data_IF_776213763979
#
_entry.id   IF_776213763979
#
_cell.length_a   1.000
_cell.length_b   1.000
_cell.length_c   1.000
_cell.angle_alpha   90.00
_cell.angle_beta   90.00
_cell.angle_gamma   90.00
#
_symmetry.space_group_name_H-M   'P 1'
#
loop_
_entity.id
_entity.type
_entity.pdbx_description
1 polymer ?
#
# COMPACT_ATOMS: atom_id res chain seq x y z
N UNK A 1 23.13 3.17 14.72
CA UNK A 1 21.93 2.75 14.05
C UNK A 1 22.39 2.81 12.25
N UNK A 2 22.03 2.16 11.10
CA UNK A 2 22.69 2.34 10.19
C UNK A 2 21.62 3.55 9.88
N UNK A 3 22.22 4.27 8.66
CA UNK A 3 21.07 5.51 8.25
C UNK A 3 19.75 4.95 7.18
N UNK A 4 18.99 5.91 7.26
CA UNK A 4 17.88 5.44 6.06
C UNK A 4 18.55 5.26 4.93
N UNK A 5 19.27 6.10 4.92
CA UNK A 5 20.51 5.75 3.31
C UNK A 5 20.76 4.39 3.42
N UNK A 6 21.51 3.63 4.24
CA UNK A 6 22.19 2.60 3.93
C UNK A 6 20.98 1.60 4.55
N UNK A 7 19.92 1.88 4.71
CA UNK A 7 18.55 0.99 5.00
C UNK A 7 18.39 0.67 3.53
N UNK A 8 18.21 1.80 2.94
CA UNK A 8 17.59 1.77 1.54
C UNK A 8 18.21 1.54 0.15
N UNK A 9 19.77 1.07 0.51
CA UNK A 9 20.35 1.02 -0.44
C UNK A 9 20.67 -0.67 -0.37
N UNK A 10 20.72 -1.04 0.95
CA UNK A 10 20.36 -2.78 1.24
C UNK A 10 19.63 -3.41 0.50
N UNK A 11 17.93 -2.39 1.18
CA UNK A 11 17.13 -3.22 0.28
C UNK A 11 16.81 -3.02 -1.09
N UNK A 12 17.58 -1.80 -1.87
CA UNK A 12 17.59 -1.65 -2.90
C UNK A 12 18.12 -3.28 -3.81
N UNK A 13 19.63 -3.48 -3.10
CA UNK A 13 20.44 -4.21 -3.77
C UNK A 13 20.19 -5.95 -3.19
N UNK A 14 18.93 -6.12 -2.18
CA UNK A 14 18.24 -6.88 -2.01
C UNK A 14 17.10 -7.70 -2.36
N UNK A 15 16.11 -6.56 -3.38
CA UNK A 15 15.24 -6.69 -4.16
C UNK A 15 14.93 -7.39 -4.79
N UNK A 16 13.47 -8.42 -4.85
CA UNK A 16 13.22 -9.09 -5.82
C UNK A 16 13.08 -8.11 -6.93
N UNK A 17 13.21 -8.38 -8.41
CA UNK A 17 12.74 -7.61 -9.13
C UNK A 17 11.81 -7.98 -9.85
N UNK A 18 10.90 -7.31 -10.51
CA UNK A 18 9.13 -7.44 -11.12
C UNK A 18 9.66 -6.85 -12.79
N UNK A 19 9.87 -7.67 -13.43
CA UNK A 19 9.83 -7.19 -15.28
C UNK A 19 8.81 -6.58 -15.95
N UNK A 20 8.64 -5.44 -16.01
CA UNK A 20 7.63 -5.11 -17.04
C UNK A 20 7.69 -4.54 -18.33
N UNK A 21 7.16 -3.57 -19.14
CA UNK A 21 6.95 -3.60 -20.54
C UNK A 21 6.15 -2.21 -20.67
N UNK A 22 6.62 -1.72 -21.85
CA UNK A 22 5.81 -0.60 -22.35
C UNK A 22 3.98 -0.72 -22.24
N UNK A 23 3.49 -1.86 -22.54
CA UNK A 23 2.33 -2.28 -22.75
C UNK A 23 1.87 -3.05 -21.03
N UNK A 24 2.57 -3.36 -20.35
CA UNK A 24 2.25 -3.10 -18.95
C UNK A 24 1.07 -2.29 -18.20
N UNK A 25 0.46 -3.00 -17.28
CA UNK A 25 -0.59 -1.97 -16.96
C UNK A 25 -0.84 -2.31 -15.07
N UNK A 26 -0.36 -1.55 -14.27
CA UNK A 26 -0.04 -1.69 -12.87
C UNK A 26 -0.73 -0.62 -12.31
N UNK A 27 -0.88 -1.13 -10.90
CA UNK A 27 -1.40 0.25 -9.90
C UNK A 27 -1.23 -0.27 -8.43
N UNK A 28 -1.00 0.62 -8.14
CA UNK A 28 0.29 1.20 -6.80
C UNK A 28 -0.76 1.38 -5.15
N UNK A 29 -1.26 0.66 -4.37
CA UNK A 29 -1.78 1.36 -3.41
C UNK A 29 -1.47 1.22 -2.16
N UNK A 30 -1.47 1.71 -1.05
CA UNK A 30 -0.92 1.35 0.16
C UNK A 30 -1.94 1.98 1.05
N UNK A 31 -1.73 1.75 2.18
CA UNK A 31 -2.46 2.27 3.73
C UNK A 31 -3.69 1.87 3.58
N UNK A 32 -4.08 0.70 3.76
CA UNK A 32 -6.23 0.39 3.28
C UNK A 32 -5.94 0.21 5.13
N UNK A 33 -5.65 -0.06 5.57
CA UNK A 33 -5.42 -0.18 7.07
C UNK A 33 -6.69 -1.06 7.36
N UNK A 34 -7.16 -2.32 6.79
CA UNK A 34 -7.87 -3.21 6.84
C UNK A 34 -8.21 -3.76 8.28
N UNK A 35 -9.20 -3.16 9.04
CA UNK A 35 -9.41 -3.65 10.12
C UNK A 35 -10.86 -4.79 10.70
N UNK A 36 -11.27 -4.64 11.16
CA UNK A 36 -12.72 -5.73 11.83
C UNK A 36 -13.96 -5.03 11.89
N UNK A 37 -14.03 -4.12 10.86
CA UNK A 37 -15.68 -3.43 10.16
C UNK A 37 -16.42 -2.93 11.61
N UNK A 38 -15.74 -2.38 12.57
CA UNK A 38 -16.08 -1.46 13.49
C UNK A 38 -15.86 -0.19 13.65
N UNK A 39 -16.05 0.58 14.52
CA UNK A 39 -15.57 1.94 14.96
C UNK A 39 -14.13 2.17 15.03
N UNK A 40 -13.47 1.41 14.88
CA UNK A 40 -11.74 1.91 14.94
C UNK A 40 -11.15 1.13 13.53
N UNK A 41 -12.59 0.90 12.55
CA UNK A 41 -11.61 0.33 11.22
C UNK A 41 -11.62 1.36 10.57
N UNK A 42 -10.77 2.34 10.11
CA UNK A 42 -10.31 3.05 9.06
C UNK A 42 -10.55 2.90 7.45
N UNK A 43 -10.62 2.07 7.22
CA UNK A 43 -11.02 1.36 5.89
C UNK A 43 -12.53 1.08 5.51
N UNK A 44 -13.15 1.08 6.66
CA UNK A 44 -14.50 0.76 6.29
C UNK A 44 -14.96 1.59 5.84
N UNK A 45 -15.24 3.32 5.87
CA UNK A 45 -15.64 3.93 5.03
C UNK A 45 -15.50 3.98 3.49
N UNK A 46 -14.13 3.56 3.29
CA UNK A 46 -14.03 3.26 2.13
C UNK A 46 -13.68 2.29 1.00
N UNK A 47 -14.60 1.23 2.10
CA UNK A 47 -14.20 -0.19 1.47
C UNK A 47 -15.33 -0.69 0.59
N UNK A 48 -16.13 -0.09 0.00
CA UNK A 48 -16.79 -0.01 -1.21
C UNK A 48 -16.16 0.72 -2.27
N UNK A 49 -15.54 2.09 -2.42
CA UNK A 49 -14.69 2.83 -3.51
C UNK A 49 -13.95 1.80 -3.72
N UNK A 50 -12.81 1.03 -2.83
CA UNK A 50 -11.73 0.42 -3.13
C UNK A 50 -12.16 -1.00 -3.76
N UNK A 51 -13.04 -1.17 -3.60
CA UNK A 51 -13.83 -2.98 -3.84
C UNK A 51 -14.01 -2.10 -5.79
N UNK A 52 -14.86 -1.37 -5.97
CA UNK A 52 -15.07 -0.92 -7.39
C UNK A 52 -13.78 -0.53 -8.08
N UNK A 53 -12.75 0.15 -7.34
CA UNK A 53 -11.67 0.43 -7.77
C UNK A 53 -11.01 -0.94 -8.41
N UNK A 54 -11.01 -1.58 -7.10
CA UNK A 54 -10.00 -3.26 -7.50
C UNK A 54 -10.62 -3.51 -9.03
N UNK A 55 -12.35 -3.87 -8.38
CA UNK A 55 -12.78 -4.69 -9.76
C UNK A 55 -12.46 -4.35 -11.17
N UNK A 56 -12.59 -2.69 -11.11
CA UNK A 56 -11.90 -2.41 -12.72
C UNK A 56 -10.47 -2.79 -12.71
N UNK A 57 -9.65 -2.63 -11.77
CA UNK A 57 -8.48 -2.65 -12.15
C UNK A 57 -7.91 -4.49 -12.32
N UNK A 58 -8.88 -4.94 -11.77
CA UNK A 58 -9.08 -6.53 -12.18
C UNK A 58 -9.19 -6.98 -13.79
N UNK A 59 -10.63 -6.17 -14.06
CA UNK A 59 -11.39 -6.25 -15.59
C UNK A 59 -10.86 -5.60 -16.97
N UNK A 60 -10.15 -5.00 -16.58
CA UNK A 60 -8.64 -3.91 -17.35
C UNK A 60 -7.28 -4.49 -17.58
N UNK A 61 -6.90 -5.49 -16.90
CA UNK A 61 -5.50 -6.15 -16.99
C UNK A 61 -4.76 -5.80 -16.20
N UNK A 62 -4.95 -4.94 -15.01
CA UNK A 62 -3.59 -4.33 -14.01
C UNK A 62 -3.14 -5.45 -13.34
N UNK A 63 -1.63 -5.09 -13.22
CA UNK A 63 -1.13 -5.94 -11.85
C UNK A 63 -1.16 -5.05 -10.45
N UNK A 64 -1.91 -5.63 -9.39
CA UNK A 64 -1.92 -5.05 -8.19
C UNK A 64 -0.74 -5.01 -7.63
N UNK A 65 -0.27 -4.01 -6.75
CA UNK A 65 0.63 -3.76 -5.83
C UNK A 65 0.43 -3.23 -4.54
N UNK A 66 -0.18 -4.25 -3.56
CA UNK A 66 0.01 -3.36 -2.55
C UNK A 66 1.30 -2.98 -1.83
N UNK A 67 1.62 -1.85 -1.33
CA UNK A 67 2.60 -1.24 -1.25
C UNK A 67 3.09 -0.82 0.42
N UNK A 68 1.98 -2.07 1.33
CA UNK A 68 2.32 -1.89 2.78
C UNK A 68 0.86 -1.36 3.39
N UNK A 69 1.02 -1.73 5.18
CA UNK A 69 -0.04 -0.96 5.64
C UNK A 69 -1.42 -1.24 4.98
N UNK A 70 -1.37 -2.92 4.76
CA UNK A 70 -3.17 -3.43 4.08
C UNK A 70 -3.53 -3.79 4.67
N UNK A 71 -2.89 -4.25 5.73
CA UNK A 71 -4.14 -4.77 7.07
C UNK A 71 -3.54 -4.36 8.72
N UNK A 72 -4.55 -4.02 9.20
CA UNK A 72 -4.16 -3.04 10.51
C UNK A 72 -4.02 -4.15 11.63
N UNK A 73 -3.03 -4.77 11.38
CA UNK A 73 -2.42 -6.21 12.93
C UNK A 73 -1.38 -5.44 13.79
N UNK A 74 -1.47 -3.97 13.66
CA UNK A 74 -0.97 -3.65 15.31
C UNK A 74 -2.65 -3.64 16.51
N UNK A 75 -3.66 -3.02 15.89
CA UNK A 75 -4.91 -3.22 16.67
C UNK A 75 -5.16 -4.52 16.83
N UNK A 76 -4.93 -5.09 15.74
CA UNK A 76 -5.86 -6.07 15.41
C UNK A 76 -5.51 -7.76 16.04
N UNK A 77 -5.68 -8.57 16.58
CA UNK A 77 -4.74 -10.03 17.11
C UNK A 77 -4.83 -11.18 15.72
N UNK A 78 -6.34 -10.70 15.39
CA UNK A 78 -6.61 -12.28 14.23
C UNK A 78 -7.08 -11.79 12.87
N UNK A 79 -6.57 -12.31 11.87
CA UNK A 79 -6.30 -11.85 10.87
C UNK A 79 -7.94 -12.29 10.42
N UNK A 80 -8.05 -13.44 10.90
CA UNK A 80 -9.37 -14.13 10.57
C UNK A 80 -10.77 -13.49 10.68
N UNK A 81 -10.78 -12.82 11.31
CA UNK A 81 -12.05 -11.50 11.67
C UNK A 81 -11.76 -10.26 10.65
N UNK A 82 -10.16 -10.13 9.94
CA UNK A 82 -9.97 -9.27 8.92
C UNK A 82 -10.57 -9.90 7.31
N UNK A 83 -10.50 -11.13 7.43
CA UNK A 83 -10.63 -11.97 6.06
C UNK A 83 -11.80 -12.12 5.33
N UNK A 84 -12.93 -11.95 6.69
CA UNK A 84 -14.36 -12.77 6.75
C UNK A 84 -14.62 -10.99 6.59
N UNK A 85 -14.58 -10.09 7.43
CA UNK A 85 -15.32 -9.03 7.10
C UNK A 85 -14.67 -8.02 5.88
N UNK A 86 -14.06 -8.33 5.50
CA UNK A 86 -13.88 -8.14 3.83
C UNK A 86 -13.74 -9.64 3.35
N UNK A 87 -14.10 -10.77 2.74
CA UNK A 87 -14.45 -11.89 2.13
C UNK A 87 -14.37 -11.43 1.02
N UNK A 88 -14.89 -10.70 0.63
CA UNK A 88 -15.50 -10.42 -1.27
C UNK A 88 -13.72 -9.73 -1.75
N UNK A 89 -12.99 -8.81 -1.06
CA UNK A 89 -12.25 -8.18 -1.59
C UNK A 89 -11.27 -9.25 -1.29
N UNK A 90 -11.10 -9.83 -0.61
CA UNK A 90 -10.30 -11.05 -0.51
C UNK A 90 -10.20 -12.06 -1.52
N UNK A 91 -11.08 -12.30 -1.76
CA UNK A 91 -11.55 -13.33 -3.18
C UNK A 91 -11.00 -12.80 -4.25
N UNK A 92 -11.20 -11.34 -4.58
CA UNK A 92 -10.66 -10.75 -5.93
C UNK A 92 -9.05 -10.53 -5.73
N UNK A 93 -8.45 -10.75 -4.86
CA UNK A 93 -7.32 -10.58 -4.57
C UNK A 93 -6.65 -11.56 -4.91
N UNK A 94 -7.72 -13.07 -4.72
CA UNK A 94 -7.57 -14.06 -4.74
C UNK A 94 -7.10 -14.38 -6.16
N UNK A 95 -8.17 -13.84 -6.90
CA UNK A 95 -8.40 -13.86 -8.31
C UNK A 95 -7.14 -13.22 -9.02
N UNK A 96 -6.69 -12.08 -8.66
CA UNK A 96 -5.57 -11.42 -9.42
C UNK A 96 -4.41 -12.77 -9.37
N UNK A 97 -4.18 -12.79 -7.83
CA UNK A 97 -2.61 -13.60 -7.37
C UNK A 97 -2.62 -15.43 -8.69
N UNK A 98 -4.01 -15.50 -9.13
CA UNK A 98 -4.21 -17.01 -9.70
C UNK A 98 -3.56 -16.81 -10.86
N UNK A 99 -3.83 -15.33 -11.44
CA UNK A 99 -3.09 -14.65 -12.75
C UNK A 99 -1.50 -14.24 -12.59
N UNK A 100 -1.09 -14.06 -11.24
CA UNK A 100 0.27 -13.59 -11.06
C UNK A 100 0.32 -12.57 -11.20
N UNK A 101 -0.88 -11.69 -11.07
CA UNK A 101 -0.81 -10.09 -11.11
C UNK A 101 -1.10 -9.43 -9.64
N UNK A 102 -0.59 -9.77 -8.73
CA UNK A 102 -0.56 -9.64 -7.07
C UNK A 102 0.97 -9.74 -6.50
N UNK A 103 0.90 -8.39 -5.84
CA UNK A 103 2.23 -8.59 -5.20
C UNK A 103 2.10 -7.71 -3.89
N UNK A 104 2.42 -8.31 -2.52
CA UNK A 104 2.49 -7.63 -1.56
C UNK A 104 3.95 -7.19 -0.92
N UNK A 105 3.88 -5.93 -0.37
CA UNK A 105 4.87 -5.48 0.38
C UNK A 105 4.33 -4.77 1.84
N UNK A 106 4.99 -5.16 2.73
CA UNK A 106 4.97 -5.43 3.92
C UNK A 106 5.00 -3.81 4.67
N UNK A 107 4.56 -2.97 5.43
CA UNK A 107 4.56 -1.74 6.09
C UNK A 107 4.58 -2.19 7.58
N UNK A 108 4.62 -1.15 8.37
CA UNK A 108 4.95 -1.29 9.56
C UNK A 108 3.68 -1.98 10.72
N UNK A 109 2.49 -1.36 9.69
CA UNK A 109 1.02 -2.12 10.91
C UNK A 109 0.97 -3.80 10.59
N UNK A 110 1.94 -4.30 9.30
CA UNK A 110 1.56 -5.25 8.66
C UNK A 110 2.97 -5.99 8.76
N UNK A 111 3.95 -5.70 9.54
CA UNK A 111 4.99 -6.22 9.34
C UNK A 111 5.42 -7.71 9.68
N UNK A 112 4.16 -8.04 10.46
CA UNK A 112 4.28 -9.62 10.90
C UNK A 112 3.91 -10.50 9.68
N UNK A 113 3.46 -10.34 8.42
CA UNK A 113 3.48 -10.94 7.51
C UNK A 113 4.61 -11.32 7.42
N UNK A 114 5.92 -10.61 7.08
CA UNK A 114 7.25 -11.68 7.10
C UNK A 114 7.63 -12.79 7.46
N UNK A 115 6.61 -13.33 8.99
CA UNK A 115 7.20 -14.02 9.59
C UNK A 115 6.06 -15.43 8.51
N UNK A 116 6.57 -16.46 8.18
CA UNK A 116 6.18 -17.74 7.64
C UNK A 116 4.88 -18.32 8.96
N UNK A 117 5.23 -18.48 10.16
CA UNK A 117 4.00 -18.70 11.08
C UNK A 117 3.04 -18.16 10.71
N UNK A 118 3.17 -16.92 10.75
CA UNK A 118 1.93 -15.97 10.95
C UNK A 118 0.64 -16.17 9.30
N UNK A 119 1.94 -16.31 8.12
CA UNK A 119 1.01 -16.75 6.78
C UNK A 119 0.65 -18.24 7.11
N UNK A 120 0.97 -19.18 7.44
CA UNK A 120 0.51 -20.34 7.89
C UNK A 120 -0.85 -20.70 8.63
N UNK A 121 -0.63 -19.68 9.47
CA UNK A 121 -2.10 -19.44 10.70
C UNK A 121 -2.97 -18.62 9.68
N UNK A 122 -2.72 -17.45 9.02
CA UNK A 122 -3.21 -17.19 8.52
C UNK A 122 -4.32 -18.01 6.78
N UNK A 123 -3.53 -18.92 6.56
CA UNK A 123 -4.03 -19.48 5.57
C UNK A 123 -4.58 -20.96 5.80
N UNK A 124 -4.70 -21.45 7.19
CA UNK A 124 -5.27 -22.14 7.72
C UNK A 124 -6.64 -21.76 7.97
N UNK A 125 -6.47 -20.49 8.41
CA UNK A 125 -8.08 -19.47 8.94
C UNK A 125 -9.11 -19.57 7.81
N UNK A 126 -8.03 -18.92 6.79
CA UNK A 126 -8.68 -18.36 5.60
C UNK A 126 -9.63 -19.59 4.72
N UNK A 127 -8.70 -20.83 4.77
CA UNK A 127 -9.75 -22.26 4.16
C UNK A 127 -10.80 -22.75 5.30
N UNK A 128 -10.57 -22.32 6.44
CA UNK A 128 -11.52 -23.43 6.98
C UNK A 128 -13.46 -22.31 7.21
N UNK A 129 -13.07 -21.10 6.82
CA UNK A 129 -13.88 -20.00 6.65
C UNK A 129 -14.39 -20.29 4.80
N UNK A 130 -13.72 -20.44 4.11
CA UNK A 130 -13.88 -20.83 2.31
C UNK A 130 -13.33 -22.24 2.00
N UNK A 131 -14.48 -22.99 2.30
CA UNK A 131 -13.98 -24.62 1.96
C UNK A 131 -13.83 -24.68 0.36
N UNK A 132 -14.45 -23.63 -0.09
CA UNK A 132 -15.11 -23.81 -1.61
C UNK A 132 -13.77 -23.43 -2.07
N UNK A 133 -13.15 -22.50 -1.95
CA UNK A 133 -11.65 -21.61 -2.51
C UNK A 133 -10.44 -22.10 -1.93
N UNK A 134 -9.81 -23.35 -2.12
CA UNK A 134 -8.55 -23.76 -1.11
C UNK A 134 -7.35 -22.84 -1.87
N UNK A 135 -7.59 -22.01 -2.71
CA UNK A 135 -6.15 -21.02 -2.85
C UNK A 135 -6.38 -19.84 -1.76
N UNK A 136 -5.55 -20.08 -1.00
CA UNK A 136 -5.42 -18.76 0.04
C UNK A 136 -4.62 -17.86 -0.46
N UNK A 137 -4.44 -16.54 -0.62
CA UNK A 137 -3.98 -15.06 -1.16
C UNK A 137 -2.40 -15.24 -0.65
N UNK A 138 -2.73 -15.78 0.68
CA UNK A 138 -1.20 -15.86 1.53
C UNK A 138 -0.34 -17.23 1.07
N UNK A 139 -1.10 -18.30 0.39
CA UNK A 139 -0.20 -19.39 0.34
C UNK A 139 1.66 -19.71 -0.68
N UNK A 140 1.69 -18.71 -1.91
CA UNK A 140 2.73 -18.60 -2.43
C UNK A 140 2.79 -16.99 -2.94
N UNK A 141 1.85 -15.97 -2.28
CA UNK A 141 2.58 -14.76 -1.91
C UNK A 141 2.99 -14.30 -1.09
N UNK A 142 4.60 -13.72 -0.89
CA UNK A 142 5.48 -13.50 0.13
C UNK A 142 4.91 -12.64 0.50
N UNK A 143 5.41 -11.51 1.37
CA UNK A 143 4.97 -10.43 1.34
C UNK A 143 6.62 -9.46 1.45
N UNK A 144 7.09 -8.81 0.21
CA UNK A 144 8.55 -8.30 1.00
C UNK A 144 8.49 -7.17 1.29
N UNK A 145 9.72 -6.58 1.96
CA UNK A 145 9.77 -5.30 2.16
C UNK A 145 10.03 -4.05 1.25
N UNK A 146 10.36 -4.90 -0.39
CA UNK A 146 10.93 -3.89 -0.99
C UNK A 146 10.31 -4.08 -2.36
N UNK A 147 10.19 -4.02 -3.18
CA UNK A 147 10.25 -4.23 -4.87
C UNK A 147 11.06 -3.63 -5.55
N UNK A 148 11.50 -3.78 -7.12
CA UNK A 148 12.15 -3.02 -7.83
C UNK A 148 10.94 -3.63 -9.40
N UNK A 149 10.89 -2.53 -9.79
CA UNK A 149 9.73 -2.66 -11.15
C UNK A 149 11.13 -2.61 -12.03
N UNK A 150 11.08 -3.32 -13.22
CA UNK A 150 12.25 -3.00 -13.77
C UNK A 150 11.62 -3.40 -15.48
N UNK A 151 11.36 -2.11 -15.91
CA UNK A 151 11.06 -1.67 -17.89
C UNK A 151 12.04 -2.43 -18.75
N UNK A 152 11.51 -3.88 -19.49
CA UNK A 152 12.86 -4.31 -20.26
C UNK A 152 12.95 -3.78 -21.56
N UNK A 153 11.79 -2.51 -21.60
CA UNK A 153 12.41 -1.94 -23.28
C UNK A 153 13.40 -0.52 -22.92
N UNK A 154 13.38 0.06 -21.85
CA UNK A 154 14.08 0.59 -21.33
C UNK A 154 15.47 0.93 -20.12
N UNK A 155 15.46 -0.31 -19.37
CA UNK A 155 15.86 -0.96 -18.32
C UNK A 155 16.17 0.35 -17.32
N UNK A 156 14.59 0.71 -17.34
CA UNK A 156 14.38 1.73 -15.92
C UNK A 156 13.82 1.05 -15.16
N UNK A 157 14.25 1.70 -13.77
CA UNK A 157 14.01 1.31 -12.12
C UNK A 157 13.36 1.94 -11.51
N UNK A 158 12.16 1.84 -11.25
CA UNK A 158 11.27 1.99 -10.59
C UNK A 158 11.17 1.17 -8.69
N UNK A 159 11.92 2.16 -7.91
CA UNK A 159 12.13 1.38 -6.15
C UNK A 159 10.85 1.80 -5.62
N UNK A 160 9.94 0.37 -5.05
CA UNK A 160 8.67 0.64 -4.16
C UNK A 160 9.70 0.30 -2.60
N UNK A 161 8.79 0.70 -1.85
CA UNK A 161 9.26 0.91 -0.52
C UNK A 161 7.61 1.36 0.13
N UNK A 162 8.04 0.88 1.77
CA UNK A 162 6.23 1.49 2.16
C UNK A 162 6.76 2.77 2.50
N UNK A 163 8.01 3.06 3.48
CA UNK A 163 8.80 4.31 3.87
C UNK A 163 8.44 4.22 4.85
N UNK A 164 8.21 3.42 6.01
CA UNK A 164 8.55 3.41 7.30
C UNK A 164 9.54 2.97 7.14
N UNK A 165 10.82 2.96 6.87
CA UNK A 165 12.17 2.60 6.94
C UNK A 165 13.06 3.74 7.55
N UNK A 166 13.81 3.48 9.07
CA UNK A 166 14.57 4.49 9.18
C UNK A 166 13.57 5.31 10.38
N UNK A 167 12.27 4.70 10.61
CA UNK A 167 11.34 4.99 11.88
C UNK A 167 12.03 4.21 13.02
N UNK A 168 12.25 4.47 14.60
CA UNK A 168 13.03 3.94 15.67
C UNK A 168 11.20 3.05 15.74
N UNK A 169 9.97 3.73 15.96
CA UNK A 169 9.16 3.26 16.31
C UNK A 169 8.48 2.24 15.56
N UNK A 170 8.32 2.44 14.35
CA UNK A 170 7.55 2.07 13.13
C UNK A 170 8.36 0.57 12.34
N UNK A 171 10.22 0.87 12.98
CA UNK A 171 11.25 -0.08 12.05
C UNK A 171 11.87 -1.25 12.94
N UNK A 172 12.11 -0.23 13.74
CA UNK A 172 13.60 -0.86 15.15
C UNK A 172 12.36 -1.46 16.26
N UNK A 173 11.67 -0.67 16.74
CA UNK A 173 10.64 -0.91 17.84
C UNK A 173 9.24 -1.22 17.79
N UNK A 174 9.09 -1.59 16.68
CA UNK A 174 7.79 -1.70 15.63
C UNK A 174 7.07 -3.05 17.30
N UNK A 175 7.31 -3.85 17.70
CA UNK A 175 6.73 -4.74 18.49
C UNK A 175 6.17 -3.98 20.09
N UNK A 176 7.37 -2.65 20.66
CA UNK A 176 6.68 -1.50 21.61
C UNK A 176 5.58 -0.81 21.20
N UNK A 177 5.62 -0.39 19.88
CA UNK A 177 4.58 0.71 19.06
C UNK A 177 3.47 -0.03 18.75
N UNK A 178 3.44 -1.29 18.53
CA UNK A 178 2.52 -2.68 18.39
C UNK A 178 1.86 -2.24 20.24
N UNK A 179 2.70 -2.86 20.89
CA UNK A 179 2.19 -3.35 22.03
C UNK A 179 1.26 -1.95 22.82
N UNK A 180 2.01 -0.09 22.84
CA UNK A 180 1.18 1.01 22.53
C UNK A 180 0.31 1.37 22.12
N UNK A 181 -0.04 0.76 20.59
CA UNK A 181 -1.49 1.06 19.71
C UNK A 181 -2.42 0.17 20.54
N UNK A 182 -2.40 -0.94 20.47
CA UNK A 182 -3.05 -1.96 20.88
C UNK A 182 -4.14 -1.98 22.39
N UNK A 183 -3.00 -1.78 23.24
CA UNK A 183 -3.34 -1.77 24.66
C UNK A 183 -3.85 -0.20 25.34
N UNK A 184 -2.75 1.16 24.71
CA UNK A 184 -2.95 1.92 25.15
C UNK A 184 -3.81 2.85 24.27
N UNK A 185 -3.59 2.33 23.09
CA UNK A 185 -4.62 3.70 22.09
C UNK A 185 -5.99 3.26 21.68
N UNK A 186 -6.14 2.18 21.08
CA UNK A 186 -7.30 1.32 20.62
C UNK A 186 -8.31 1.66 21.52
N UNK A 187 -8.38 1.30 22.88
CA UNK A 187 -9.26 1.60 23.93
C UNK A 187 -10.06 2.78 24.31
N UNK A 188 -9.02 3.79 23.77
CA UNK A 188 -9.20 5.31 23.78
C UNK A 188 -9.97 5.61 22.49
N UNK A 189 -9.67 4.99 21.59
CA UNK A 189 -10.08 5.22 19.89
C UNK A 189 -11.61 4.42 20.49
N UNK A 190 -11.85 3.63 20.58
CA UNK A 190 -13.45 3.10 20.75
C UNK A 190 -14.28 3.47 21.33
N UNK A 191 -13.96 4.72 22.53
CA UNK A 191 -14.82 5.27 23.49
C UNK A 191 -14.87 6.94 22.83
N UNK A 192 -14.06 7.01 21.71
CA UNK A 192 -14.44 8.05 20.85
C UNK A 192 -13.34 9.52 20.87
N UNK A 193 -12.40 9.01 21.83
CA UNK A 193 -10.94 10.00 22.01
C UNK A 193 -10.08 9.60 20.68
N UNK A 194 -10.00 10.77 19.68
CA UNK A 194 -9.26 10.53 18.80
C UNK A 194 -7.80 11.01 18.65
N UNK A 195 -6.81 9.94 18.18
CA UNK A 195 -5.88 10.42 18.59
C UNK A 195 -5.10 11.54 17.93
N UNK A 196 -4.35 12.49 18.91
CA UNK A 196 -3.48 13.49 17.80
C UNK A 196 -2.04 12.95 17.97
N UNK A 197 -1.84 11.49 17.73
CA UNK A 197 -0.42 10.82 18.01
C UNK A 197 -0.08 9.62 16.23
N UNK A 198 -0.85 9.53 16.02
CA UNK A 198 -0.62 8.63 14.69
C UNK A 198 0.54 9.16 14.22
N UNK A 199 1.13 8.64 13.46
CA UNK A 199 2.55 8.76 12.37
C UNK A 199 1.70 9.65 11.48
N UNK A 200 0.71 9.17 10.99
CA UNK A 200 -0.34 10.15 9.82
C UNK A 200 -0.44 11.72 10.57
N UNK A 201 -0.23 11.89 11.81
CA UNK A 201 -1.26 12.94 12.53
C UNK A 201 -0.09 13.90 12.67
N UNK A 202 1.27 13.50 12.94
CA UNK A 202 1.97 14.86 12.66
C UNK A 202 2.88 15.25 11.29
N UNK A 203 2.04 16.71 10.99
CA UNK A 203 2.75 17.11 9.62
C UNK A 203 3.96 17.20 9.57
N UNK A 204 4.90 17.80 10.51
CA UNK A 204 6.49 18.15 10.90
C UNK A 204 6.93 16.68 10.24
N UNK A 205 5.97 15.69 11.21
CA UNK A 205 7.31 14.48 11.22
C UNK A 205 7.01 13.51 9.70
N UNK A 206 5.80 13.86 9.20
CA UNK A 206 5.53 13.32 7.53
C UNK A 206 6.01 13.79 6.72
N UNK A 207 6.20 15.23 6.74
CA UNK A 207 7.28 16.22 6.21
C UNK A 207 8.93 16.44 6.15
N UNK A 208 9.29 15.47 7.37
CA UNK A 208 10.45 15.31 7.71
C UNK A 208 10.81 13.44 6.62
N UNK A 209 9.51 12.95 7.46
CA UNK A 209 9.96 11.55 6.00
C UNK A 209 10.11 11.88 5.03
N UNK A 210 9.24 12.18 4.23
CA UNK A 210 9.50 12.56 2.83
C UNK A 210 10.53 13.44 2.35
N UNK A 211 11.10 14.22 2.99
CA UNK A 211 12.01 14.99 2.35
C UNK A 211 13.00 14.08 2.46
N UNK A 212 13.58 13.26 3.64
CA UNK A 212 14.45 12.07 3.52
C UNK A 212 14.35 11.37 2.49
N UNK A 213 13.38 10.85 2.16
CA UNK A 213 12.79 9.97 0.88
C UNK A 213 13.39 10.67 -0.22
N UNK A 214 12.89 12.17 -0.53
CA UNK A 214 13.12 12.82 -1.63
C UNK A 214 14.95 13.12 -1.73
N UNK A 215 15.42 13.13 -0.93
CA UNK A 215 17.20 13.31 -0.50
C UNK A 215 17.60 12.15 -0.82
N UNK A 216 17.10 10.90 -0.54
CA UNK A 216 17.32 9.86 -1.02
C UNK A 216 17.48 9.44 -2.34
N UNK A 217 16.26 9.87 -3.14
CA UNK A 217 15.74 9.82 -4.68
C UNK A 217 16.88 10.86 -5.31
N UNK A 218 16.94 11.62 -4.93
CA UNK A 218 17.70 13.26 -5.94
C UNK A 218 18.77 12.48 -5.92
N UNK A 219 19.58 11.75 -4.81
CA UNK A 219 21.34 11.59 -4.06
C UNK A 219 21.69 10.25 -5.08
N UNK A 220 20.63 9.54 -5.23
CA UNK A 220 20.98 8.30 -5.75
C UNK A 220 20.30 8.24 -7.17
N UNK A 221 20.05 9.09 -7.82
CA UNK A 221 18.99 9.24 -9.33
C UNK A 221 17.97 8.00 -9.41
N UNK A 222 17.29 7.79 -8.62
CA UNK A 222 16.22 6.62 -8.37
C UNK A 222 15.17 6.85 -8.43
N UNK A 223 14.00 6.46 -9.53
CA UNK A 223 12.71 6.90 -8.87
C UNK A 223 12.83 5.83 -7.79
N UNK A 224 11.35 6.61 -6.92
CA UNK A 224 11.54 6.41 -5.66
C UNK A 224 9.78 5.94 -5.16
N UNK A 225 9.26 4.98 -5.04
CA UNK A 225 7.57 5.34 -4.95
C UNK A 225 7.49 4.35 -3.49
N UNK A 226 6.60 5.55 -2.46
CA UNK A 226 6.58 5.14 -1.17
C UNK A 226 4.60 5.60 -1.06
N UNK A 227 4.68 4.55 0.68
CA UNK A 227 2.88 5.39 1.08
C UNK A 227 3.23 5.78 2.58
N UNK A 228 2.67 5.34 3.28
CA UNK A 228 2.74 5.39 4.63
C UNK A 228 2.73 6.97 5.52
N UNK A 229 2.98 8.10 4.35
CA UNK A 229 2.42 9.20 5.04
C UNK A 229 1.42 10.05 4.89
N UNK A 230 0.56 8.96 4.21
CA UNK A 230 -0.89 8.58 3.52
C UNK A 230 -0.75 10.37 2.85
N UNK A 231 0.04 11.07 2.37
CA UNK A 231 -0.43 11.97 1.61
C UNK A 231 0.62 12.20 0.09
N UNK A 232 -0.37 12.14 -0.99
CA UNK A 232 0.10 11.88 -2.36
C UNK A 232 0.76 12.95 -2.65
N UNK A 233 1.95 12.55 -3.31
CA UNK A 233 3.22 13.13 -3.93
C UNK A 233 3.13 12.66 -5.21
N UNK A 234 2.95 13.62 -6.58
CA UNK A 234 3.80 13.51 -7.71
C UNK A 234 4.75 14.05 -8.12
N UNK A 235 5.59 13.84 -8.73
CA UNK A 235 7.36 14.08 -8.85
C UNK A 235 7.00 15.19 -10.46
N UNK A 236 7.02 16.06 -10.65
CA UNK A 236 7.19 16.83 -12.14
C UNK A 236 9.00 16.28 -12.29
N UNK A 237 9.13 16.23 -13.82
CA UNK A 237 10.58 16.34 -14.26
C UNK A 237 11.50 17.15 -13.93
N UNK A 238 12.66 16.43 -14.08
CA UNK A 238 13.63 17.50 -13.43
C UNK A 238 13.69 18.14 -11.99
N UNK A 239 12.51 17.55 -11.33
CA UNK A 239 12.42 17.37 -9.76
C UNK A 239 13.58 16.54 -9.15
N UNK A 240 13.05 16.29 -7.51
CA UNK A 240 13.63 14.83 -7.25
C UNK A 240 12.05 13.66 -7.86
N UNK A 241 12.69 13.06 -7.87
CA UNK A 241 11.95 11.40 -8.77
C UNK A 241 11.34 10.75 -7.26
N UNK A 242 10.56 11.12 -6.62
CA UNK A 242 9.91 11.08 -5.52
C UNK A 242 8.57 10.69 -5.64
N UNK A 243 7.77 9.49 -5.47
CA UNK A 243 6.06 9.68 -5.91
C UNK A 243 5.95 9.33 -4.45
N UNK A 244 4.54 9.17 -4.06
CA UNK A 244 3.85 8.79 -2.47
C UNK A 244 2.24 8.33 -3.51
N UNK A 245 1.61 7.15 -3.07
CA UNK A 245 0.97 6.88 -3.86
C UNK A 245 -0.42 7.28 -2.44
N UNK A 246 -0.31 7.53 -2.00
CA UNK A 246 -1.45 8.88 -1.06
C UNK A 246 -2.08 7.68 0.18
N UNK A 247 -3.38 7.30 0.35
CA UNK A 247 -3.63 6.27 1.26
C UNK A 247 -5.01 5.98 0.70
N UNK A 248 -5.44 4.74 1.46
CA UNK A 248 -7.25 4.13 1.02
C UNK A 248 -7.88 4.67 2.29
N UNK A 249 -7.55 5.28 3.36
CA UNK A 249 -7.83 5.84 4.40
C UNK A 249 -8.55 7.40 4.58
N UNK A 250 -8.23 7.90 3.18
CA UNK A 250 -8.97 9.47 3.08
C UNK A 250 -10.39 9.56 3.18
N UNK A 251 -10.83 10.59 3.85
CA UNK A 251 -11.99 10.60 3.69
C UNK A 251 -13.13 10.70 2.52
N UNK A 252 -13.85 9.77 2.35
CA UNK A 252 -14.15 9.70 1.05
C UNK A 252 -13.72 9.49 -0.35
N UNK A 253 -12.44 9.28 -0.41
CA UNK A 253 -11.70 8.46 -1.50
C UNK A 253 -10.82 8.09 -0.98
N UNK A 254 -9.95 7.09 -1.92
CA UNK A 254 -8.67 6.68 -2.06
C UNK A 254 -7.76 6.43 -3.07
N UNK A 255 -6.65 6.91 -3.00
CA UNK A 255 -5.62 7.08 -4.12
C UNK A 255 -4.73 5.99 -4.65
N UNK A 256 -4.37 6.75 -5.21
CA UNK A 256 -2.77 5.73 -5.82
C UNK A 256 -2.01 5.99 -7.10
N UNK A 257 -0.99 4.97 -7.31
CA UNK A 257 0.14 5.53 -8.93
C UNK A 257 -0.31 4.23 -9.99
N UNK A 258 -0.71 4.59 -10.77
CA UNK A 258 -1.07 3.90 -12.18
C UNK A 258 0.23 4.01 -13.10
N UNK A 259 0.72 2.79 -13.35
CA UNK A 259 1.49 2.68 -14.86
C UNK A 259 1.41 2.35 -15.56
N UNK A 260 0.89 3.00 -16.66
CA UNK A 260 0.43 2.34 -18.51
C UNK A 260 0.83 2.83 -19.18
N UNK A 261 1.33 2.30 -20.69
CA UNK A 261 1.31 3.29 -21.74
C UNK A 261 2.82 3.40 -21.52
N UNK A 262 3.83 3.45 -20.89
CA UNK A 262 4.89 4.09 -20.26
C UNK A 262 5.16 4.81 -19.29
N UNK A 263 3.75 5.70 -19.06
CA UNK A 263 3.59 6.86 -18.48
C UNK A 263 2.92 6.18 -16.66
N UNK A 264 3.55 7.04 -16.39
CA UNK A 264 3.17 7.13 -15.06
C UNK A 264 1.97 8.23 -14.20
N UNK A 265 0.98 8.19 -13.25
CA UNK A 265 0.50 8.86 -13.29
C UNK A 265 -0.61 8.83 -12.04
N UNK A 266 -1.07 9.66 -10.68
CA UNK A 266 -1.54 9.82 -9.68
C UNK A 266 -3.59 9.67 -9.64
N UNK A 267 -3.60 8.41 -9.18
CA UNK A 267 -5.40 8.88 -9.78
C UNK A 267 -6.05 8.77 -7.93
N UNK A 268 -7.21 9.44 -8.25
CA UNK A 268 -8.14 9.41 -7.21
C UNK A 268 -9.46 8.78 -7.40
N UNK A 269 -9.62 7.67 -6.38
CA UNK A 269 -11.34 7.50 -6.57
C UNK A 269 -12.05 7.51 -5.67
N UNK A 270 -13.28 8.20 -5.95
CA UNK A 270 -14.15 8.90 -4.99
C UNK A 270 -15.77 8.26 -5.68
N UNK A 271 -16.46 8.73 -4.61
CA UNK A 271 -17.81 8.75 -5.15
C UNK A 271 -18.12 10.04 -5.80
N UNK A 272 -18.88 10.69 -6.73
CA UNK A 272 -19.46 11.18 -7.92
C UNK A 272 -20.64 11.02 -7.66
N UNK A 273 -21.37 12.34 -8.09
CA UNK A 273 -23.06 12.09 -8.86
C UNK A 273 -22.71 12.17 -10.43
N UNK A 274 -23.33 11.57 -11.10
CA UNK A 274 -23.41 11.74 -12.56
C UNK A 274 -24.84 12.80 -12.49
N UNK A 275 -24.50 12.79 -14.20
CA UNK A 275 -25.53 14.12 -14.58
C UNK A 275 -26.76 14.03 -14.65
N UNK A 276 -27.57 12.41 -14.08
CA UNK A 276 -28.38 11.61 -13.86
C UNK A 276 -28.66 11.61 -11.99
N UNK A 277 -27.80 12.65 -11.42
CA UNK A 277 -27.84 12.16 -10.23
C UNK A 277 -27.78 11.24 -9.33
N UNK A 278 -27.74 9.84 -10.11
CA UNK A 278 -26.97 8.48 -9.32
C UNK A 278 -25.29 8.95 -8.66
N UNK A 279 -25.28 8.55 -7.75
CA UNK A 279 -24.18 8.09 -6.88
C UNK A 279 -23.31 6.99 -7.45
N UNK A 280 -21.84 7.37 -8.31
CA UNK A 280 -21.07 6.58 -8.82
C UNK A 280 -19.70 6.85 -8.02
N UNK A 281 -19.13 5.74 -8.23
CA UNK A 281 -17.56 5.74 -8.39
C UNK A 281 -16.69 6.13 -9.17
N UNK A 282 -16.00 7.22 -9.02
CA UNK A 282 -15.39 7.44 -10.36
C UNK A 282 -13.86 7.61 -9.79
N UNK A 283 -13.03 7.19 -11.35
CA UNK A 283 -11.79 7.58 -11.11
C UNK A 283 -11.13 8.84 -11.53
N UNK A 284 -10.57 9.24 -11.26
CA UNK A 284 -9.94 11.11 -11.86
C UNK A 284 -8.48 10.78 -11.99
N UNK A 285 -7.85 11.67 -12.56
CA UNK A 285 -6.40 11.67 -12.80
C UNK A 285 -6.11 12.92 -11.98
N UNK A 286 -5.65 13.01 -10.97
CA UNK A 286 -5.06 13.81 -10.17
C UNK A 286 -3.99 14.74 -11.16
N UNK A 287 -2.43 13.74 -11.13
CA UNK A 287 -1.38 14.21 -12.22
C UNK A 287 -0.81 13.23 -12.87
N UNK A 288 -0.46 13.91 -14.07
CA UNK A 288 -0.13 13.54 -15.27
C UNK A 288 -0.94 12.63 -16.34
N UNK A 289 -1.16 12.09 -17.15
CA UNK A 289 0.11 10.82 -17.13
C UNK A 289 1.36 11.78 -17.40
N UNK A 290 2.70 11.32 -17.00
CA UNK A 290 4.33 11.87 -17.47
C UNK A 290 4.65 10.65 -18.42
N UNK A 291 5.17 10.52 -18.94
CA UNK A 291 6.17 9.32 -19.47
C UNK A 291 7.31 9.38 -18.72
N UNK A 292 7.46 7.88 -18.29
CA UNK A 292 8.95 7.13 -16.99
C UNK A 292 9.75 8.01 -17.85
N UNK A 293 10.23 7.89 -18.79
CA UNK A 293 11.53 8.56 -19.52
C UNK A 293 11.84 9.28 -19.13
N UNK A 294 11.25 10.64 -18.84
CA UNK A 294 11.45 11.76 -18.14
C UNK A 294 11.56 12.19 -16.71
N UNK A 295 11.74 10.78 -16.37
CA UNK A 295 12.57 10.60 -15.43
C UNK A 295 14.09 10.04 -14.65
N UNK A 296 14.93 9.83 -15.83
CA UNK A 296 15.91 9.14 -16.10
C UNK A 296 16.94 9.81 -16.54
#
# INVERSE_FOLDING_TARGET
MPSLTAKLDKLYSTSAVLPFDNSSRIIIMSDCHRGQGNGADNFLPNSMIFQGALEYYYQNGYTYIELGDGDELWENRCIGVILRTYSRLFRLLGQFRKENRLFLIYGNHDIIKRRKSFVRAACDLYACDAPEEPENIFQQTRASESLILENRDTLQRLFLVHGHQGSLLNDELWPLGRFLVRYLWRPLEIIGFTAPTGAGRSRKLMEKIERQLCSYASDTGRILIAGHTHRPVFAQPGTCPYFNDGSCVHPQCITGIEIRDASIQLVRWAVASDPQRHLVIRREILNGPVELGEYG
#
